data_IF_263007579316
#
_entry.id   IF_263007579316
#
_cell.length_a   1.000
_cell.length_b   1.000
_cell.length_c   1.000
_cell.angle_alpha   90.00
_cell.angle_beta   90.00
_cell.angle_gamma   90.00
#
_symmetry.space_group_name_H-M   'P 1'
#
loop_
_entity.id
_entity.type
_entity.pdbx_description
1 polymer ?
#
# COMPACT_ATOMS: atom_id res chain seq x y z
N UNK A 1 -41.56 -25.14 -39.99
CA UNK A 1 -40.85 -26.37 -40.10
C UNK A 1 -39.50 -25.45 -39.30
N UNK A 2 -38.97 -26.24 -38.09
CA UNK A 2 -37.61 -25.95 -37.32
C UNK A 2 -37.12 -24.70 -36.98
N UNK A 3 -36.19 -24.55 -35.76
CA UNK A 3 -35.64 -25.77 -34.92
C UNK A 3 -35.49 -24.36 -33.46
N UNK A 4 -36.08 -24.47 -32.34
CA UNK A 4 -35.40 -23.55 -31.43
C UNK A 4 -34.53 -24.86 -30.20
N UNK A 5 -33.56 -24.35 -30.17
CA UNK A 5 -32.45 -24.80 -29.29
C UNK A 5 -32.38 -24.12 -27.95
N UNK A 6 -33.07 -24.53 -26.97
CA UNK A 6 -33.28 -24.66 -25.61
C UNK A 6 -32.05 -25.59 -25.35
N UNK A 7 -31.46 -24.64 -23.82
CA UNK A 7 -30.52 -25.65 -22.46
C UNK A 7 -29.39 -25.35 -22.96
N UNK A 8 -28.18 -24.40 -21.63
CA UNK A 8 -28.60 -25.29 -20.30
C UNK A 8 -27.75 -24.02 -19.43
N UNK A 9 -28.58 -23.38 -18.45
CA UNK A 9 -27.80 -23.26 -17.11
C UNK A 9 -27.20 -24.07 -16.40
N UNK A 10 -26.12 -24.06 -16.51
CA UNK A 10 -24.91 -24.87 -15.31
C UNK A 10 -25.07 -24.25 -13.47
N UNK A 11 -25.14 -24.66 -12.88
CA UNK A 11 -25.33 -23.78 -11.60
C UNK A 11 -24.44 -25.24 -10.80
N UNK A 12 -22.82 -24.83 -10.28
CA UNK A 12 -22.41 -25.72 -9.86
C UNK A 12 -22.39 -25.11 -8.43
N UNK A 13 -22.88 -25.96 -7.37
CA UNK A 13 -23.11 -26.03 -6.10
C UNK A 13 -21.82 -25.87 -5.42
N UNK A 14 -21.49 -25.00 -4.25
CA UNK A 14 -20.70 -25.33 -3.25
C UNK A 14 -20.06 -26.80 -2.78
N UNK A 15 -19.00 -27.24 -2.26
CA UNK A 15 -18.42 -28.22 -1.29
C UNK A 15 -17.93 -27.02 -0.10
N UNK A 16 -18.56 -27.27 0.95
CA UNK A 16 -17.42 -26.95 2.41
C UNK A 16 -17.00 -28.61 3.11
N UNK A 17 -16.14 -27.99 3.17
CA UNK A 17 -15.14 -29.09 4.43
C UNK A 17 -14.78 -27.78 5.51
N UNK A 18 -14.84 -28.33 6.36
CA UNK A 18 -14.32 -27.79 7.58
C UNK A 18 -12.92 -28.88 7.89
N UNK A 19 -12.09 -27.78 8.90
CA UNK A 19 -11.21 -28.15 9.67
C UNK A 19 -10.34 -28.90 9.54
N UNK A 20 -8.97 -28.49 10.00
CA UNK A 20 -7.73 -29.54 10.69
C UNK A 20 -6.97 -28.47 11.39
N UNK A 21 -7.29 -28.57 12.41
CA UNK A 21 -6.65 -28.62 13.89
C UNK A 21 -4.80 -28.86 13.69
N UNK A 22 -4.07 -28.57 13.52
CA UNK A 22 -2.55 -28.61 14.44
C UNK A 22 -2.10 -27.76 15.11
N UNK A 23 -2.50 -28.77 16.54
CA UNK A 23 -1.78 -28.41 17.75
C UNK A 23 -0.86 -29.22 17.46
N UNK A 24 0.45 -29.33 18.29
CA UNK A 24 1.73 -29.99 18.33
C UNK A 24 2.81 -29.42 18.70
N UNK A 25 3.48 -28.76 19.62
CA UNK A 25 4.09 -29.38 20.74
C UNK A 25 5.43 -29.01 20.17
N UNK A 26 6.54 -28.08 20.68
CA UNK A 26 7.72 -28.31 21.10
C UNK A 26 8.29 -27.14 21.37
N UNK A 27 8.11 -26.51 23.23
CA UNK A 27 9.26 -26.85 24.06
C UNK A 27 10.28 -25.93 24.43
N UNK A 28 10.08 -25.12 25.04
CA UNK A 28 10.59 -25.44 26.58
C UNK A 28 10.31 -24.01 27.65
N UNK A 29 9.57 -23.48 28.58
CA UNK A 29 10.14 -22.47 29.61
C UNK A 29 11.24 -23.16 30.28
N UNK A 30 11.97 -22.32 30.82
CA UNK A 30 11.66 -22.22 32.20
C UNK A 30 12.07 -20.34 32.40
N UNK A 31 10.78 -20.14 33.61
CA UNK A 31 11.65 -19.42 34.84
C UNK A 31 12.70 -18.30 34.63
N UNK A 32 11.93 -16.67 34.97
CA UNK A 32 13.22 -15.59 35.21
C UNK A 32 12.70 -14.25 35.48
N UNK A 33 11.77 -13.98 36.82
CA UNK A 33 12.59 -12.76 37.71
C UNK A 33 12.20 -11.13 36.82
N UNK A 34 11.29 -10.34 37.47
CA UNK A 34 11.53 -9.33 37.69
C UNK A 34 11.79 -8.18 36.73
N UNK A 35 11.30 -7.33 37.00
CA UNK A 35 11.82 -5.64 36.49
C UNK A 35 10.89 -4.80 35.96
N UNK A 36 10.39 -3.71 35.82
CA UNK A 36 9.66 -2.75 34.87
C UNK A 36 10.64 -2.39 35.21
N UNK A 37 11.90 -1.54 33.94
CA UNK A 37 13.29 -0.75 33.89
C UNK A 37 11.94 0.05 32.92
N UNK A 38 11.50 1.57 33.29
CA UNK A 38 11.22 2.87 32.88
C UNK A 38 12.69 3.60 31.81
N UNK A 39 12.27 4.48 31.41
CA UNK A 39 13.52 5.13 31.24
C UNK A 39 14.47 4.90 29.76
N UNK A 40 14.28 5.06 28.31
CA UNK A 40 15.44 6.13 27.77
C UNK A 40 14.14 6.76 26.75
N UNK A 41 13.53 8.19 26.95
CA UNK A 41 13.31 9.48 25.75
C UNK A 41 14.40 10.12 24.90
N UNK A 42 14.89 9.13 23.66
CA UNK A 42 16.17 9.86 22.85
C UNK A 42 15.36 11.20 22.78
N UNK A 43 16.53 12.18 23.05
CA UNK A 43 16.68 13.66 22.99
C UNK A 43 16.48 14.04 21.54
N UNK A 44 16.02 14.84 21.07
CA UNK A 44 16.35 15.67 20.20
C UNK A 44 17.36 16.66 19.90
N UNK A 45 18.14 16.11 18.87
CA UNK A 45 19.83 16.98 18.52
C UNK A 45 19.28 17.57 17.29
N UNK A 46 18.98 18.60 16.65
CA UNK A 46 18.65 19.07 15.86
C UNK A 46 19.90 20.20 15.88
N UNK A 47 20.66 20.17 14.17
CA UNK A 47 21.23 20.50 13.86
C UNK A 47 21.29 20.54 12.20
N UNK A 48 20.34 21.63 11.56
CA UNK A 48 20.87 22.49 10.45
C UNK A 48 21.31 22.02 9.13
N UNK A 49 20.54 21.64 7.97
CA UNK A 49 20.75 21.99 6.87
C UNK A 49 19.33 22.89 5.74
N UNK A 50 20.13 23.92 5.33
CA UNK A 50 19.40 24.96 4.23
C UNK A 50 17.85 25.23 3.91
N UNK A 51 17.23 26.04 4.17
CA UNK A 51 16.41 26.69 3.26
C UNK A 51 16.76 26.35 1.60
N UNK A 52 16.41 25.53 0.90
CA UNK A 52 15.83 25.92 -0.81
C UNK A 52 14.58 25.45 -1.23
N UNK A 53 13.91 26.27 -0.94
CA UNK A 53 12.08 25.88 -1.79
C UNK A 53 11.81 25.10 -2.67
N UNK A 54 10.77 24.30 -2.57
CA UNK A 54 9.70 23.26 -3.03
C UNK A 54 8.72 22.68 -2.67
N UNK A 55 7.68 22.80 -3.22
CA UNK A 55 6.46 23.20 -3.08
C UNK A 55 5.90 22.04 -2.19
N UNK A 56 4.87 21.92 -0.61
CA UNK A 56 4.11 21.11 -0.62
C UNK A 56 4.01 19.55 0.21
N UNK A 57 5.22 19.84 1.62
CA UNK A 57 5.21 18.25 2.08
C UNK A 57 4.63 18.12 2.99
N UNK A 58 2.98 17.68 2.82
CA UNK A 58 2.81 17.14 4.80
C UNK A 58 3.47 15.85 5.19
N UNK A 59 4.45 15.94 5.58
CA UNK A 59 5.52 14.65 5.90
C UNK A 59 4.78 15.09 7.57
N UNK A 60 3.96 14.37 8.40
CA UNK A 60 3.81 14.20 9.72
C UNK A 60 3.86 13.57 10.79
N UNK A 61 5.05 12.12 9.50
CA UNK A 61 5.64 11.25 10.14
C UNK A 61 6.88 11.74 10.02
N UNK A 62 7.76 12.72 9.62
CA UNK A 62 9.21 12.53 9.35
C UNK A 62 9.49 11.49 7.94
N UNK A 63 8.96 10.71 7.92
CA UNK A 63 9.11 9.80 6.82
C UNK A 63 9.19 10.34 5.81
N UNK A 64 10.39 9.95 4.63
CA UNK A 64 10.41 10.75 3.32
C UNK A 64 10.38 9.45 2.06
N UNK A 65 9.50 10.27 1.57
CA UNK A 65 9.46 9.18 -0.09
C UNK A 65 11.29 9.24 -0.94
N UNK A 66 11.36 7.95 -1.24
CA UNK A 66 12.50 7.71 -1.96
C UNK A 66 13.13 8.56 -2.63
N UNK A 67 14.51 8.87 -2.97
CA UNK A 67 14.75 9.36 -3.98
C UNK A 67 14.65 9.06 -5.40
N UNK A 68 14.73 7.84 -5.28
CA UNK A 68 15.21 6.80 -6.50
C UNK A 68 13.40 6.64 -7.28
N UNK A 69 12.33 7.05 -6.79
CA UNK A 69 10.72 6.98 -7.47
C UNK A 69 11.37 7.14 -9.00
N UNK A 70 10.23 6.73 -9.53
CA UNK A 70 10.24 6.80 -11.58
C UNK A 70 9.92 8.48 -11.57
N UNK A 71 11.07 8.89 -12.18
CA UNK A 71 10.33 10.54 -12.18
C UNK A 71 8.93 10.63 -13.26
N UNK A 72 8.40 11.71 -12.75
CA UNK A 72 7.02 11.48 -13.06
C UNK A 72 6.35 10.91 -13.04
N UNK A 73 6.36 9.98 -11.83
CA UNK A 73 5.39 9.72 -11.09
C UNK A 73 4.83 10.24 -9.76
N UNK A 74 3.97 10.97 -10.24
CA UNK A 74 2.81 11.65 -8.97
C UNK A 74 2.81 11.11 -7.66
N UNK A 75 2.92 11.75 -6.35
CA UNK A 75 2.55 11.03 -4.81
C UNK A 75 1.30 11.14 -4.80
N UNK A 76 0.39 10.68 -4.08
CA UNK A 76 -1.20 10.86 -3.77
C UNK A 76 -0.75 11.96 -2.76
N UNK A 77 -1.82 12.64 -2.55
CA UNK A 77 -1.91 13.26 -1.13
C UNK A 77 -2.26 12.78 -0.05
N UNK A 78 -1.47 13.73 1.19
CA UNK A 78 -1.93 12.50 2.79
C UNK A 78 -0.43 12.79 3.14
N UNK A 79 -0.27 11.77 4.35
CA UNK A 79 0.92 11.85 5.38
C UNK A 79 1.23 10.29 4.77
N UNK A 80 2.53 10.56 4.28
CA UNK A 80 3.54 9.41 4.45
C UNK A 80 3.56 9.09 5.70
N UNK A 81 3.51 7.76 5.93
CA UNK A 81 3.50 7.01 7.58
C UNK A 81 4.63 5.38 7.35
N UNK A 82 5.04 5.55 6.01
CA UNK A 82 5.30 4.06 6.07
C UNK A 82 6.04 4.05 4.23
N UNK A 83 7.50 3.34 4.47
CA UNK A 83 8.35 3.05 3.22
C UNK A 83 8.98 1.78 3.28
N UNK A 84 8.69 0.94 2.90
CA UNK A 84 8.82 -0.59 2.60
C UNK A 84 9.34 -0.63 1.71
N UNK A 85 10.74 -1.95 1.45
CA UNK A 85 11.17 -2.41 0.20
C UNK A 85 12.71 -1.57 -0.31
N UNK A 86 13.26 -1.83 -1.59
CA UNK A 86 14.44 -0.91 -2.07
C UNK A 86 14.03 -0.76 -3.28
N UNK A 87 15.16 -0.50 -4.19
CA UNK A 87 15.35 0.22 -5.08
C UNK A 87 14.29 -0.42 -6.01
N UNK A 88 13.49 0.18 -6.89
CA UNK A 88 12.93 -0.44 -8.29
C UNK A 88 11.37 -0.87 -7.53
N UNK A 89 11.51 -1.49 -6.11
CA UNK A 89 10.20 -2.26 -5.34
C UNK A 89 9.60 -1.32 -3.96
N UNK A 90 8.96 -0.43 -3.97
CA UNK A 90 8.86 -0.07 -2.81
C UNK A 90 7.15 -0.51 -2.71
N UNK A 91 6.74 0.00 -1.58
CA UNK A 91 5.20 0.20 -1.08
C UNK A 91 5.43 1.42 -0.06
N UNK A 92 4.62 2.05 -0.48
CA UNK A 92 4.55 3.62 0.45
C UNK A 92 3.28 3.43 0.92
N UNK A 93 3.05 3.84 2.38
CA UNK A 93 1.66 4.13 2.73
C UNK A 93 1.55 5.24 2.81
N UNK A 94 0.12 5.90 2.94
CA UNK A 94 -0.55 7.39 2.82
C UNK A 94 -1.78 6.92 4.13
N UNK A 95 -1.12 7.74 5.18
CA UNK A 95 -2.61 8.39 5.53
C UNK A 95 -3.39 8.98 5.03
N UNK A 96 -5.06 9.07 5.25
CA UNK A 96 -5.84 10.27 4.48
C UNK A 96 -6.73 10.10 5.47
N UNK A 97 -7.90 11.11 5.62
CA UNK A 97 -8.93 11.35 6.14
C UNK A 97 -10.42 11.22 5.26
N UNK A 98 -9.86 10.89 3.74
CA UNK A 98 -10.58 10.34 2.60
C UNK A 98 -10.14 9.68 2.05
N UNK A 99 -9.64 8.17 1.94
CA UNK A 99 -8.73 7.25 1.36
C UNK A 99 -9.56 7.46 -0.20
N UNK A 100 -10.77 7.31 -0.59
CA UNK A 100 -11.95 7.34 -2.16
C UNK A 100 -11.64 8.73 -2.36
N UNK A 101 -11.73 9.84 -2.03
CA UNK A 101 -11.28 10.94 -2.30
C UNK A 101 -9.77 10.97 -2.81
N UNK A 102 -9.01 10.65 -2.06
CA UNK A 102 -7.44 10.57 -2.37
C UNK A 102 -6.91 9.67 -3.08
N UNK A 103 -8.24 8.57 -3.73
CA UNK A 103 -7.67 7.76 -4.55
C UNK A 103 -8.01 8.22 -6.27
N UNK A 104 -9.37 8.67 -6.32
CA UNK A 104 -10.06 9.28 -7.35
C UNK A 104 -8.96 10.63 -7.77
N UNK A 105 -8.41 11.27 -7.05
CA UNK A 105 -7.65 12.66 -7.48
C UNK A 105 -6.18 11.82 -7.51
N UNK A 106 -5.91 10.72 -7.15
CA UNK A 106 -4.56 10.34 -7.31
C UNK A 106 -4.71 9.36 -9.33
N UNK A 107 -5.41 8.71 -9.10
CA UNK A 107 -6.29 8.38 -10.70
C UNK A 107 -5.81 9.41 -11.35
N UNK A 108 -6.86 10.70 -11.67
CA UNK A 108 -6.92 12.21 -12.43
C UNK A 108 -5.00 12.38 -12.96
N UNK A 109 -4.41 12.32 -11.32
CA UNK A 109 -3.02 12.62 -11.83
C UNK A 109 -2.39 11.84 -12.70
N UNK A 110 -2.60 10.20 -12.21
CA UNK A 110 -1.80 9.81 -12.66
C UNK A 110 -1.76 9.26 -14.71
N UNK A 111 -3.39 9.45 -15.03
CA UNK A 111 -4.06 9.75 -16.46
C UNK A 111 -3.49 10.86 -16.98
N UNK A 112 -3.36 12.54 -16.14
CA UNK A 112 -2.55 13.34 -17.03
C UNK A 112 -1.02 13.24 -17.22
N UNK A 113 -0.11 12.62 -16.53
CA UNK A 113 1.00 11.81 -16.45
C UNK A 113 1.25 10.92 -17.56
N UNK A 114 0.36 10.30 -18.36
CA UNK A 114 0.06 9.44 -19.04
C UNK A 114 0.32 7.56 -18.65
N UNK A 115 -0.27 7.40 -17.51
CA UNK A 115 -0.28 6.21 -17.17
C UNK A 115 -1.40 5.39 -17.89
N UNK A 116 -1.13 4.52 -17.99
CA UNK A 116 -2.62 3.74 -18.38
C UNK A 116 -3.00 3.17 -17.32
N UNK A 117 -4.15 3.77 -16.28
CA UNK A 117 -5.16 2.75 -15.22
C UNK A 117 -5.88 1.69 -15.48
N UNK A 118 -5.96 1.03 -15.03
CA UNK A 118 -6.78 -0.49 -14.99
C UNK A 118 -7.27 -0.97 -13.66
N UNK A 119 -8.66 -0.43 -13.71
CA UNK A 119 -9.57 -1.20 -12.02
C UNK A 119 -9.77 -2.66 -12.03
N UNK A 120 -9.45 -3.16 -10.94
CA UNK A 120 -9.61 -4.88 -11.02
C UNK A 120 -9.87 -5.02 -9.78
N UNK A 121 -11.23 -5.10 -9.44
CA UNK A 121 -11.74 -5.48 -8.31
C UNK A 121 -11.51 -4.85 -6.92
N UNK A 122 -11.13 -3.43 -6.92
CA UNK A 122 -11.29 -2.59 -5.71
C UNK A 122 -9.37 -2.55 -5.65
N UNK A 123 -9.08 -2.68 -6.53
CA UNK A 123 -7.38 -2.24 -6.79
C UNK A 123 -7.33 -1.48 -8.68
N UNK A 124 -6.57 -0.95 -8.04
CA UNK A 124 -6.10 -0.40 -9.67
C UNK A 124 -4.40 -0.13 -9.62
N UNK A 125 -4.21 -0.11 -11.20
CA UNK A 125 -2.99 -0.86 -11.41
C UNK A 125 -2.49 0.23 -12.84
N UNK A 126 -1.79 0.68 -12.35
CA UNK A 126 -1.21 2.05 -13.25
C UNK A 126 0.00 1.82 -13.91
N UNK A 127 0.12 1.88 -15.40
CA UNK A 127 1.54 1.56 -15.58
C UNK A 127 2.09 2.36 -16.94
N UNK A 128 3.42 2.88 -17.04
CA UNK A 128 4.19 4.04 -17.93
C UNK A 128 5.32 3.34 -17.90
N UNK A 129 5.65 3.03 -19.35
CA UNK A 129 7.05 2.45 -19.90
C UNK A 129 7.24 1.30 -19.03
N UNK A 130 8.94 1.09 -18.08
CA UNK A 130 8.84 -0.09 -17.34
C UNK A 130 8.11 0.33 -15.60
N UNK A 131 7.16 1.30 -15.50
CA UNK A 131 7.04 1.35 -14.05
C UNK A 131 5.73 0.71 -14.00
N UNK A 132 5.44 -0.19 -12.77
CA UNK A 132 3.91 -0.30 -12.74
C UNK A 132 3.88 0.08 -11.14
N UNK A 133 2.73 0.44 -10.82
CA UNK A 133 2.12 1.18 -10.05
C UNK A 133 0.66 0.04 -9.36
N UNK A 134 0.50 -0.71 -8.71
CA UNK A 134 -0.72 -1.23 -7.53
C UNK A 134 -0.96 -0.63 -6.84
N UNK A 135 -1.98 0.03 -6.41
CA UNK A 135 -3.06 1.07 -5.23
C UNK A 135 -4.06 0.06 -5.21
N UNK A 136 -4.06 0.13 -3.65
CA UNK A 136 -5.13 -0.42 -2.67
C UNK A 136 -5.03 0.67 -1.11
N UNK A 137 -6.39 0.75 -1.52
CA UNK A 137 -7.17 1.00 -0.34
C UNK A 137 -7.46 0.44 1.33
N UNK A 138 -7.19 1.54 1.92
CA UNK A 138 -8.21 0.98 3.30
C UNK A 138 -9.23 1.73 3.71
N UNK A 139 -9.09 1.75 5.35
CA UNK A 139 -10.35 2.59 5.89
C UNK A 139 -9.87 3.91 5.96
N UNK A 140 -8.28 4.61 6.35
CA UNK A 140 -8.11 5.55 6.43
C UNK A 140 -6.62 5.32 5.94
N UNK A 141 -6.05 4.64 4.81
CA UNK A 141 -5.14 4.67 4.21
C UNK A 141 -4.95 4.19 2.78
N UNK A 142 -3.99 4.77 1.31
CA UNK A 142 -3.83 4.63 0.17
C UNK A 142 -2.16 3.88 0.31
N UNK A 143 -2.42 3.01 -0.19
CA UNK A 143 -1.17 2.31 -0.26
C UNK A 143 -0.65 1.23 -1.71
N UNK A 144 0.53 2.50 -2.23
CA UNK A 144 1.20 2.25 -3.38
C UNK A 144 2.48 1.56 -3.20
N UNK A 145 2.19 0.16 -3.88
CA UNK A 145 3.23 -1.09 -4.60
C UNK A 145 3.61 -0.69 -5.58
N UNK A 146 4.94 -0.16 -5.87
CA UNK A 146 6.03 -0.04 -6.87
C UNK A 146 6.22 -1.36 -7.29
N UNK A 147 6.53 -1.54 -8.87
CA UNK A 147 6.97 -2.85 -9.37
C UNK A 147 7.68 -2.49 -10.62
N UNK A 148 9.29 -2.35 -10.95
CA UNK A 148 9.73 -1.98 -11.78
C UNK A 148 10.77 -0.40 -11.46
N UNK A 149 12.36 -0.84 -11.41
CA UNK A 149 13.15 -0.28 -12.00
C UNK A 149 14.28 -0.71 -13.03
#
# INVERSE_FOLDING_TARGET
>A
MSWTRTTSFAAVAALTVFGLTACGSDGAAPEGSDKPAATATADSDAAASDDTGAPADAAASGVKAPDDLPAGLPLPEGELTSVTGGKGAYVLTYRTDDPEATLDAYRSALEGDQYTVIDIGGTFTATSGNTAVQITTTADTVILTLAGA
#
